data_IF_119458532017
#
_entry.id   IF_119458532017
#
_cell.length_a   1.000
_cell.length_b   1.000
_cell.length_c   1.000
_cell.angle_alpha   90.00
_cell.angle_beta   90.00
_cell.angle_gamma   90.00
#
_symmetry.space_group_name_H-M   'P 1'
#
loop_
_entity.id
_entity.type
_entity.pdbx_description
1 polymer ?
#
# COMPACT_ATOMS: atom_id res chain seq x y z
N UNK A 1 18.98 7.89 -11.15
CA UNK A 1 19.76 8.19 -9.83
C UNK A 1 19.95 6.51 -9.40
N UNK A 2 19.34 5.59 -10.17
CA UNK A 2 19.86 4.04 -10.17
C UNK A 2 19.54 3.37 -8.89
N UNK A 3 18.66 4.19 -7.82
CA UNK A 3 18.31 4.67 -6.44
C UNK A 3 17.33 3.22 -6.53
N UNK A 4 17.04 1.97 -5.76
CA UNK A 4 15.94 1.31 -5.50
C UNK A 4 14.80 1.82 -4.54
N UNK A 5 14.30 1.69 -4.74
CA UNK A 5 13.05 2.42 -4.22
C UNK A 5 11.79 1.65 -3.74
N UNK A 6 11.42 1.88 -2.75
CA UNK A 6 10.10 0.97 -2.03
C UNK A 6 8.99 1.55 -1.21
N UNK A 7 7.64 1.75 -1.93
CA UNK A 7 6.68 2.40 -1.29
C UNK A 7 5.89 1.45 -0.68
N UNK A 8 5.17 2.06 0.85
CA UNK A 8 4.40 1.45 1.55
C UNK A 8 3.48 2.04 1.38
N UNK A 9 2.47 1.15 1.56
CA UNK A 9 0.75 1.45 1.15
C UNK A 9 -0.42 1.06 2.33
N UNK A 10 -0.68 1.50 2.78
CA UNK A 10 -1.79 1.61 3.84
C UNK A 10 -3.33 2.13 3.34
N UNK A 11 -3.34 2.66 2.57
CA UNK A 11 -5.02 3.39 2.07
C UNK A 11 -5.68 2.52 1.25
N UNK A 12 -6.40 2.03 2.04
CA UNK A 12 -8.09 1.39 1.49
C UNK A 12 -8.70 2.52 0.58
N UNK A 13 -8.55 2.84 -0.27
CA UNK A 13 -9.61 4.13 -0.53
C UNK A 13 -10.71 3.06 -2.06
N UNK A 14 -12.04 3.87 -1.56
CA UNK A 14 -12.74 3.00 -2.77
C UNK A 14 -12.58 4.05 -4.54
N UNK A 15 -13.51 3.98 -4.88
CA UNK A 15 -13.48 4.49 -6.39
C UNK A 15 -13.90 5.24 -6.76
N UNK A 16 -15.19 5.55 -5.99
CA UNK A 16 -16.19 6.96 -6.88
C UNK A 16 -15.80 8.04 -5.70
N UNK A 17 -15.75 8.61 -4.30
CA UNK A 17 -15.42 9.59 -3.85
C UNK A 17 -14.40 10.47 -4.52
N UNK A 18 -14.06 11.72 -4.19
CA UNK A 18 -13.34 12.69 -5.06
C UNK A 18 -11.58 12.88 -4.19
N UNK A 19 -11.82 12.11 -3.19
CA UNK A 19 -10.56 11.58 -2.43
C UNK A 19 -10.06 10.71 -3.20
N UNK A 20 -10.72 9.48 -3.20
CA UNK A 20 -10.52 7.97 -3.97
C UNK A 20 -10.04 8.36 -5.17
N UNK A 21 -10.66 9.54 -6.05
CA UNK A 21 -10.35 9.70 -7.50
C UNK A 21 -8.71 10.40 -7.17
N UNK A 22 -8.66 11.40 -6.25
CA UNK A 22 -7.19 11.83 -6.47
C UNK A 22 -6.30 11.04 -5.59
N UNK A 23 -6.61 10.54 -4.58
CA UNK A 23 -5.56 9.35 -4.55
C UNK A 23 -5.44 7.90 -5.33
N UNK A 24 -6.11 7.47 -5.83
CA UNK A 24 -6.00 6.86 -6.98
C UNK A 24 -4.65 7.28 -8.54
N UNK A 25 -5.08 8.77 -8.70
CA UNK A 25 -3.95 9.24 -9.12
C UNK A 25 -2.80 9.64 -9.35
N UNK A 26 -2.55 10.20 -7.53
CA UNK A 26 -1.54 9.31 -6.89
C UNK A 26 -0.38 8.84 -6.81
N UNK A 27 -1.36 7.73 -6.32
CA UNK A 27 -0.66 6.49 -6.20
C UNK A 27 -0.22 5.76 -7.85
N UNK A 28 -0.95 6.27 -8.79
CA UNK A 28 -0.66 6.22 -9.99
C UNK A 28 1.12 7.19 -10.52
N UNK A 29 0.86 8.10 -10.08
CA UNK A 29 2.16 9.30 -10.27
C UNK A 29 3.30 8.45 -9.55
N UNK A 30 3.12 8.29 -8.35
CA UNK A 30 3.94 7.74 -7.06
C UNK A 30 5.21 6.06 -7.58
N UNK A 31 3.99 5.39 -8.15
CA UNK A 31 4.14 3.90 -8.26
C UNK A 31 5.26 3.80 -9.64
N UNK A 32 5.53 4.85 -10.36
CA UNK A 32 6.10 5.13 -11.70
C UNK A 32 7.75 4.89 -11.33
N UNK A 33 7.72 5.82 -9.86
CA UNK A 33 9.20 6.19 -9.47
C UNK A 33 9.42 5.15 -8.61
N UNK A 34 8.58 4.27 -7.95
CA UNK A 34 9.10 2.97 -7.24
C UNK A 34 9.16 1.99 -7.59
N UNK A 35 10.42 0.85 -7.42
CA UNK A 35 10.56 -0.51 -8.31
C UNK A 35 9.39 -1.30 -7.41
N UNK A 36 9.30 -1.49 -6.14
CA UNK A 36 8.32 -2.47 -5.55
C UNK A 36 7.53 -1.61 -4.30
N UNK A 37 6.44 -2.26 -4.48
CA UNK A 37 5.05 -1.64 -3.39
C UNK A 37 5.37 -2.86 -2.12
N UNK A 38 4.82 -2.51 -0.93
CA UNK A 38 4.56 -3.15 -0.07
C UNK A 38 3.49 -2.78 0.63
N UNK A 39 2.32 -3.75 0.82
CA UNK A 39 1.04 -3.98 1.57
C UNK A 39 0.74 -4.24 2.57
N UNK A 40 0.10 -3.65 3.58
CA UNK A 40 0.24 -4.19 4.99
C UNK A 40 -1.20 -5.58 5.05
N UNK A 41 -1.81 -5.91 3.81
CA UNK A 41 -2.58 -6.91 3.77
C UNK A 41 -2.75 -7.66 2.32
N UNK A 42 -3.38 -8.64 2.67
CA UNK A 42 -3.67 -9.10 1.24
C UNK A 42 -5.05 -8.48 0.41
N UNK A 43 -5.91 -7.55 1.21
CA UNK A 43 -6.29 -7.00 0.80
C UNK A 43 -6.17 -5.61 0.42
N UNK A 44 -5.07 -4.84 0.92
CA UNK A 44 -4.48 -3.81 -0.27
C UNK A 44 -3.87 -4.08 -0.96
N UNK A 45 -2.95 -4.80 -1.01
CA UNK A 45 -2.51 -5.41 -2.13
C UNK A 45 -3.56 -5.63 -3.45
N UNK A 46 -4.85 -6.09 -2.94
CA UNK A 46 -5.63 -6.85 -4.39
C UNK A 46 -5.91 -5.10 -4.78
N UNK A 47 -6.62 -4.30 -3.55
CA UNK A 47 -7.28 -3.01 -4.03
C UNK A 47 -5.95 -2.16 -4.72
N UNK A 48 -4.73 -2.23 -4.40
CA UNK A 48 -3.80 -1.59 -4.81
C UNK A 48 -3.16 -1.43 -6.32
N UNK A 49 -3.51 -2.90 -6.57
CA UNK A 49 -3.49 -3.57 -8.11
C UNK A 49 -3.97 -3.42 -8.81
N UNK A 50 -5.38 -3.17 -8.41
CA UNK A 50 -6.96 -2.73 -9.44
C UNK A 50 -6.81 -1.46 -9.23
N UNK A 51 -6.38 -0.41 -8.68
CA UNK A 51 -6.54 1.11 -8.61
C UNK A 51 -5.28 1.32 -9.46
N UNK A 52 -4.77 0.99 -9.08
CA UNK A 52 -3.04 1.58 -9.69
C UNK A 52 -2.41 0.24 -11.15
N UNK A 53 -3.47 -0.61 -11.75
CA UNK A 53 -2.73 -1.31 -12.65
C UNK A 53 -1.41 -1.64 -12.34
N UNK A 54 -1.46 -2.02 -11.58
CA UNK A 54 0.35 -2.59 -11.12
C UNK A 54 0.12 -3.90 -11.31
N UNK A 55 1.46 -4.30 -12.02
CA UNK A 55 1.68 -5.58 -11.90
C UNK A 55 2.13 -6.33 -10.73
N UNK A 56 0.89 -7.59 -10.13
CA UNK A 56 1.22 -8.28 -8.65
C UNK A 56 2.53 -8.55 -8.10
N UNK A 57 2.86 -9.18 -9.42
CA UNK A 57 4.37 -9.31 -8.69
C UNK A 57 5.60 -8.40 -8.30
N UNK A 58 5.08 -7.12 -8.84
CA UNK A 58 6.00 -6.09 -8.07
C UNK A 58 5.02 -5.40 -6.48
N UNK A 59 4.43 -5.92 -5.94
CA UNK A 59 3.66 -5.82 -4.77
C UNK A 59 3.84 -7.28 -4.24
N UNK A 60 4.50 -6.86 -2.71
CA UNK A 60 4.77 -7.66 -2.01
C UNK A 60 3.67 -7.63 -0.48
N UNK A 61 3.57 -8.68 0.54
CA UNK A 61 2.33 -7.87 1.75
C UNK A 61 3.72 -8.45 2.67
N UNK A 62 3.41 -7.10 3.79
CA UNK A 62 4.29 -7.46 5.24
C UNK A 62 2.89 -6.93 6.00
N UNK A 63 2.48 -7.73 6.75
CA UNK A 63 1.38 -7.15 7.96
C UNK A 63 2.39 -6.38 8.98
N UNK A 64 1.35 -5.28 9.27
CA UNK A 64 1.54 -4.77 10.92
C UNK A 64 1.83 -5.37 11.89
N UNK A 65 2.54 -5.21 13.10
CA UNK A 65 2.91 -6.16 14.14
C UNK A 65 2.86 -4.98 15.24
N UNK A 66 2.04 -5.10 16.43
CA UNK A 66 2.31 -4.68 17.67
C UNK A 66 3.83 -5.05 18.06
N UNK A 67 3.90 -4.37 19.46
CA UNK A 67 4.89 -4.61 20.30
C UNK A 67 4.32 -4.71 21.37
N UNK A 68 4.75 -6.49 21.65
CA UNK A 68 3.68 -7.25 22.62
C UNK A 68 3.67 -6.60 24.46
N UNK A 69 5.09 -5.93 24.60
CA UNK A 69 5.24 -5.49 26.03
C UNK A 69 4.13 -3.87 26.04
N UNK A 70 4.05 -3.69 25.21
CA UNK A 70 3.19 -2.24 25.02
C UNK A 70 1.89 -2.34 25.37
N UNK A 71 1.13 -3.75 24.73
CA UNK A 71 0.05 -3.78 24.55
C UNK A 71 -0.54 -5.88 25.06
N UNK A 72 -0.52 -5.24 26.51
CA UNK A 72 -0.91 -6.32 27.36
C UNK A 72 -2.12 -5.85 27.48
N UNK A 73 -3.43 -7.06 27.74
CA UNK A 73 -4.32 -7.65 28.00
C UNK A 73 -4.55 -6.17 29.51
N UNK A 74 -5.64 -5.78 29.91
CA UNK A 74 -5.87 -5.21 31.24
C UNK A 74 -5.72 -5.89 32.28
N UNK A 75 -5.61 -5.94 33.63
CA UNK A 75 -6.18 -6.83 34.64
C UNK A 75 -7.40 -7.14 34.85
#
# INVERSE_FOLDING_TARGET
MGLKTVMTEHSLFGFADVGSIMGNKSLGYTSVFTNHLICVSHTCKENVVLRGKINPSKVSVIPNAVISEDFKPAE
#
